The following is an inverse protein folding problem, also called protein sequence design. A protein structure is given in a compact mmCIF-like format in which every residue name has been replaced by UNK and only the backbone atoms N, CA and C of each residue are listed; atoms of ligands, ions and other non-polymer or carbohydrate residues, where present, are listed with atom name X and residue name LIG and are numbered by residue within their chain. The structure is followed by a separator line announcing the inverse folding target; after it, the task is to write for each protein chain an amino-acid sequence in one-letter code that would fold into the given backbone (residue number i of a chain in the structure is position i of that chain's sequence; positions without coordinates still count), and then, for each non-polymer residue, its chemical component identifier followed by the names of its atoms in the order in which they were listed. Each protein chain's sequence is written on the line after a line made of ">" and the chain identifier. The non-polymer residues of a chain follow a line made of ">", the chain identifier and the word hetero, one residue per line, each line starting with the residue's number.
data_IF_498654434801
#
_entry.id   IF_498654434801
#
_cell.length_a   1.000
_cell.length_b   1.000
_cell.length_c   1.000
_cell.angle_alpha   90.00
_cell.angle_beta   90.00
_cell.angle_gamma   90.00
#
_symmetry.space_group_name_H-M   'P 1'
#
loop_
_entity.id
_entity.type
_entity.pdbx_description
1 polymer ?
#
# COMPACT_ATOMS: atom_id res chain seq x y z
N UNK A 1 -0.77 16.21 13.62
CA UNK A 1 -1.74 15.29 13.81
C UNK A 1 -3.29 15.61 14.05
N UNK A 2 -3.25 16.41 15.04
CA UNK A 2 -4.83 17.15 15.54
C UNK A 2 -5.24 17.65 13.91
N UNK A 3 -4.31 18.53 13.35
CA UNK A 3 -5.05 19.29 12.14
C UNK A 3 -5.26 18.65 11.05
N UNK A 4 -4.16 17.41 10.56
CA UNK A 4 -4.48 16.52 9.92
C UNK A 4 -5.94 15.96 10.13
N UNK A 5 -6.06 15.35 11.38
CA UNK A 5 -7.40 14.67 11.42
C UNK A 5 -8.37 15.10 11.24
N UNK A 6 -8.67 16.64 11.74
CA UNK A 6 -9.94 17.70 11.35
C UNK A 6 -10.08 17.51 9.75
N UNK A 7 -8.81 17.80 9.22
CA UNK A 7 -8.94 18.23 7.36
C UNK A 7 -9.47 16.58 7.42
N UNK A 8 -9.60 15.13 7.61
CA UNK A 8 -9.89 13.84 7.13
C UNK A 8 -11.41 14.02 7.35
N UNK A 9 -12.00 14.55 8.09
CA UNK A 9 -13.52 14.33 8.54
C UNK A 9 -13.87 15.34 7.47
N UNK A 10 -13.72 16.05 6.68
CA UNK A 10 -14.64 16.29 5.29
C UNK A 10 -14.16 15.83 4.12
N UNK A 11 -13.82 14.93 4.34
CA UNK A 11 -13.84 13.76 3.32
C UNK A 11 -13.63 13.90 1.35
N UNK A 12 -13.25 15.09 1.55
CA UNK A 12 -12.71 16.39 0.40
C UNK A 12 -11.79 17.24 -0.35
N UNK A 13 -10.44 16.32 0.59
CA UNK A 13 -9.42 17.54 1.22
C UNK A 13 -8.39 16.07 0.63
N UNK A 14 -7.64 15.94 -0.68
CA UNK A 14 -6.38 14.94 -0.58
C UNK A 14 -5.28 15.71 0.28
N UNK A 15 -4.68 14.73 1.41
CA UNK A 15 -3.46 15.38 2.55
C UNK A 15 -2.23 14.61 1.67
N UNK A 16 -1.34 15.36 1.52
CA UNK A 16 -0.06 14.96 1.02
C UNK A 16 0.77 14.92 2.39
N UNK A 17 1.65 14.00 3.04
CA UNK A 17 2.60 14.31 3.99
C UNK A 17 3.70 13.91 3.13
N UNK A 18 5.22 14.70 3.67
CA UNK A 18 6.30 14.60 2.77
C UNK A 18 7.10 14.23 4.18
N UNK A 19 8.03 12.95 4.21
CA UNK A 19 9.10 12.89 5.11
C UNK A 19 10.32 12.83 3.73
N UNK A 20 11.18 13.46 4.75
CA UNK A 20 12.40 13.84 3.93
C UNK A 20 13.75 12.99 4.69
N UNK A 21 14.73 12.16 4.21
CA UNK A 21 15.77 11.27 4.51
C UNK A 21 16.88 11.70 4.43
N UNK A 22 17.74 11.96 5.42
CA UNK A 22 19.36 12.24 5.01
C UNK A 22 19.46 13.95 5.74
N UNK A 23 18.31 14.10 6.56
CA UNK A 23 18.25 15.63 6.96
C UNK A 23 19.55 15.14 8.56
N UNK A 24 20.22 16.45 9.06
CA UNK A 24 21.23 16.59 9.70
C UNK A 24 20.63 16.07 11.18
N UNK A 25 21.47 15.13 12.50
CA UNK A 25 21.02 14.61 13.31
C UNK A 25 19.64 13.38 13.44
N UNK A 26 19.75 12.89 12.22
CA UNK A 26 18.24 12.30 11.94
C UNK A 26 19.22 10.72 11.45
N UNK A 27 18.44 9.67 12.20
CA UNK A 27 19.29 8.48 12.23
C UNK A 27 18.22 7.42 11.31
N UNK A 28 18.73 6.18 10.75
CA UNK A 28 17.56 5.31 10.78
C UNK A 28 16.27 4.96 11.52
N UNK A 29 16.82 5.07 12.79
CA UNK A 29 16.04 4.07 13.94
C UNK A 29 14.88 5.50 13.91
N UNK A 30 15.51 6.99 14.10
CA UNK A 30 14.47 8.33 14.55
C UNK A 30 13.26 8.22 13.25
N UNK A 31 14.20 7.94 11.82
CA UNK A 31 13.74 8.36 10.54
C UNK A 31 12.25 7.29 10.84
N UNK A 32 12.39 6.10 11.10
CA UNK A 32 11.53 5.25 10.94
C UNK A 32 10.64 5.22 12.69
N UNK A 33 11.15 6.08 13.29
CA UNK A 33 9.48 6.87 14.49
C UNK A 33 8.96 7.70 13.79
N UNK A 34 10.01 8.66 13.14
CA UNK A 34 8.64 9.84 11.85
C UNK A 34 8.27 9.30 10.79
N UNK A 35 8.55 8.50 10.25
CA UNK A 35 7.61 7.47 9.37
C UNK A 35 6.34 6.56 10.16
N UNK A 36 6.96 6.70 11.34
CA UNK A 36 5.04 5.80 11.95
C UNK A 36 4.39 6.59 12.62
N UNK A 37 4.97 7.44 12.57
CA UNK A 37 3.95 8.97 13.32
C UNK A 37 2.87 9.73 11.84
N UNK A 38 3.82 9.68 10.74
CA UNK A 38 3.31 9.92 9.81
C UNK A 38 2.34 9.22 9.20
N UNK A 39 2.61 7.68 9.19
CA UNK A 39 1.71 6.76 8.63
C UNK A 39 0.39 6.84 9.38
N UNK A 40 0.40 7.35 10.68
CA UNK A 40 -0.82 7.06 11.97
C UNK A 40 -1.64 8.31 12.18
N UNK A 41 -1.15 9.02 10.87
CA UNK A 41 -2.15 9.85 10.73
C UNK A 41 -3.22 9.79 9.35
N UNK A 42 -2.71 8.64 8.66
CA UNK A 42 -3.46 8.23 7.03
C UNK A 42 -3.45 9.24 6.59
N UNK A 43 -2.48 9.61 5.73
CA UNK A 43 -2.49 10.50 5.11
C UNK A 43 -3.15 10.07 3.58
N UNK A 44 -3.52 11.16 2.79
CA UNK A 44 -4.05 10.12 1.64
C UNK A 44 -2.61 9.56 0.17
N UNK A 45 -1.94 10.63 0.33
CA UNK A 45 -0.39 9.95 0.11
C UNK A 45 0.61 10.32 0.77
N UNK A 46 2.11 9.43 1.35
CA UNK A 46 2.66 9.29 2.19
C UNK A 46 3.84 9.55 1.15
N UNK A 47 4.77 10.52 1.31
CA UNK A 47 5.89 10.66 0.13
C UNK A 47 6.85 10.73 0.64
N UNK A 48 7.82 9.66 0.57
CA UNK A 48 9.22 9.85 1.05
C UNK A 48 10.27 10.23 0.07
N UNK A 49 10.78 11.32 0.55
CA UNK A 49 11.88 11.92 -0.28
C UNK A 49 13.71 12.04 0.46
N UNK A 50 14.26 12.12 -0.52
CA UNK A 50 15.87 12.29 -0.04
C UNK A 50 16.44 14.03 0.09
N UNK A 51 17.27 14.01 1.07
CA UNK A 51 17.55 15.63 1.24
C UNK A 51 18.16 16.13 -0.27
N UNK A 52 18.45 17.39 -0.98
CA UNK A 52 18.84 17.71 -2.27
C UNK A 52 19.48 19.26 -1.58
N UNK A 53 20.99 18.53 -1.58
CA UNK A 53 22.01 19.49 -1.49
C UNK A 53 22.17 20.51 -2.39
N UNK A 54 20.98 21.13 -2.68
CA UNK A 54 20.69 22.54 -4.20
C UNK A 54 21.95 23.60 -3.85
N UNK A 55 22.34 23.44 -4.91
CA UNK A 55 23.55 24.57 -5.20
C UNK A 55 23.01 26.39 -4.77
N UNK A 56 23.28 26.90 -3.87
CA UNK A 56 23.14 28.34 -3.54
C UNK A 56 22.51 28.12 -2.56
N UNK A 57 21.80 27.08 -1.86
CA UNK A 57 21.26 26.71 -0.74
C UNK A 57 21.73 26.83 0.51
N UNK A 58 21.36 27.63 1.48
CA UNK A 58 21.36 27.30 3.10
C UNK A 58 22.43 25.99 3.42
N UNK A 59 22.04 24.72 3.09
CA UNK A 59 22.14 23.85 3.10
C UNK A 59 23.58 23.35 2.48
N UNK A 60 23.56 23.42 1.37
CA UNK A 60 25.24 23.54 0.61
C UNK A 60 26.26 24.15 1.45
N UNK A 61 26.01 25.78 1.93
CA UNK A 61 26.87 26.13 2.95
C UNK A 61 27.34 25.26 4.25
N UNK A 62 26.37 24.35 4.73
CA UNK A 62 26.40 23.79 5.58
C UNK A 62 26.48 22.74 5.75
N UNK A 63 26.86 21.79 4.69
CA UNK A 63 26.73 20.26 4.43
C UNK A 63 28.24 19.99 4.48
N UNK A 64 29.29 20.57 4.45
CA UNK A 64 30.57 20.35 4.98
C UNK A 64 30.39 20.67 6.70
N UNK A 65 30.14 21.14 7.31
CA UNK A 65 29.89 21.27 9.07
C UNK A 65 29.13 20.08 9.56
N UNK A 66 27.84 19.70 9.15
CA UNK A 66 27.21 18.51 8.95
C UNK A 66 27.64 16.91 8.38
N UNK A 67 29.04 17.00 7.62
CA UNK A 67 29.48 16.38 6.94
C UNK A 67 28.55 15.36 5.93
N UNK A 68 27.39 16.04 5.68
CA UNK A 68 26.72 15.35 4.57
C UNK A 68 27.78 15.08 3.39
N UNK A 69 27.61 14.41 2.97
CA UNK A 69 27.96 13.58 1.29
C UNK A 69 26.61 13.56 0.53
N UNK A 70 26.39 14.11 -0.91
CA UNK A 70 25.77 14.48 -1.59
C UNK A 70 26.38 14.40 -2.99
N UNK A 71 25.36 14.11 -4.02
CA UNK A 71 25.86 13.91 -5.40
C UNK A 71 26.29 15.09 -6.24
N UNK A 72 27.42 15.63 -7.06
CA UNK A 72 27.68 16.80 -7.22
C UNK A 72 27.25 17.31 -8.45
N UNK A 73 26.53 16.64 -8.95
CA UNK A 73 25.14 16.68 -10.35
C UNK A 73 23.83 16.38 -9.74
N UNK A 74 22.61 17.07 -11.00
CA UNK A 74 21.42 17.15 -10.01
C UNK A 74 20.95 15.54 -9.98
N UNK A 75 20.29 15.07 -9.12
CA UNK A 75 19.28 15.65 -8.39
C UNK A 75 20.01 16.26 -6.75
N UNK A 76 21.60 16.66 -6.85
CA UNK A 76 21.97 16.95 -5.78
C UNK A 76 22.03 16.20 -4.52
N UNK A 77 21.23 14.56 -4.53
CA UNK A 77 20.60 14.10 -3.42
C UNK A 77 21.64 13.55 -2.24
N UNK A 78 21.50 13.45 -1.08
CA UNK A 78 22.45 12.91 -0.07
C UNK A 78 22.54 11.53 -0.24
N UNK A 79 24.20 11.27 -0.14
CA UNK A 79 24.34 9.67 -0.53
C UNK A 79 24.77 9.32 0.77
N UNK A 80 25.09 9.82 1.90
CA UNK A 80 25.22 9.54 3.46
C UNK A 80 25.68 10.92 4.37
N UNK A 81 25.34 10.79 5.77
CA UNK A 81 25.29 11.60 6.32
C UNK A 81 26.20 10.71 7.85
N UNK A 82 26.61 11.81 8.98
CA UNK A 82 27.50 10.80 9.63
C UNK A 82 25.77 10.18 10.56
N UNK A 83 24.83 10.30 11.02
CA UNK A 83 23.78 8.93 11.18
C UNK A 83 22.83 8.26 10.60
N UNK A 84 23.44 8.70 9.00
CA UNK A 84 22.56 7.48 7.98
C UNK A 84 24.01 7.21 7.13
N UNK A 85 24.27 5.71 7.09
CA UNK A 85 25.23 5.35 6.02
C UNK A 85 24.60 5.27 4.73
N UNK A 86 25.93 4.96 3.15
CA UNK A 86 25.19 5.13 2.03
C UNK A 86 23.73 3.36 1.77
N UNK A 87 24.26 2.48 2.48
CA UNK A 87 23.43 1.29 2.95
C UNK A 87 22.14 1.59 3.34
N UNK A 88 22.36 2.89 4.41
CA UNK A 88 20.62 2.81 5.05
C UNK A 88 19.62 3.97 4.17
N UNK A 89 20.83 4.93 2.87
CA UNK A 89 19.79 5.53 2.09
C UNK A 89 19.47 4.52 1.23
N UNK A 90 20.16 3.25 0.60
CA UNK A 90 19.60 2.70 -0.17
C UNK A 90 18.23 1.66 0.39
N UNK A 91 18.18 1.22 1.65
CA UNK A 91 17.08 0.76 2.37
C UNK A 91 16.21 1.53 2.41
N UNK A 92 16.17 2.56 2.75
CA UNK A 92 15.16 3.93 2.19
C UNK A 92 14.48 4.02 1.30
N UNK A 93 15.25 3.90 -0.03
CA UNK A 93 14.83 3.91 -1.13
C UNK A 93 14.17 2.67 -1.52
N UNK A 94 14.17 1.25 -1.11
CA UNK A 94 13.44 0.59 -1.04
C UNK A 94 12.35 0.46 -0.26
N UNK A 95 12.27 1.43 0.48
CA UNK A 95 10.86 1.56 1.36
C UNK A 95 10.25 2.25 1.03
N UNK A 96 10.87 3.60 0.01
CA UNK A 96 9.90 4.27 -0.75
C UNK A 96 9.27 3.76 -1.55
N UNK A 97 9.89 2.83 -2.14
CA UNK A 97 9.37 1.90 -3.43
C UNK A 97 8.10 0.83 -3.02
N UNK A 98 7.91 0.43 -1.82
CA UNK A 98 7.16 0.08 -1.22
C UNK A 98 6.28 0.96 -0.58
N UNK A 99 5.99 2.07 -0.38
CA UNK A 99 5.13 2.80 -0.13
C UNK A 99 4.26 3.05 -0.87
N UNK A 100 5.07 3.55 -2.70
CA UNK A 100 4.66 3.69 -3.77
C UNK A 100 3.65 2.91 -3.99
N UNK A 101 4.19 1.71 -4.18
CA UNK A 101 3.13 0.08 -4.86
C UNK A 101 2.06 -0.25 -3.62
N UNK A 102 2.77 0.18 -2.62
CA UNK A 102 1.53 -0.64 -1.54
C UNK A 102 0.47 0.00 -0.80
N UNK A 103 1.33 1.31 -0.19
CA UNK A 103 0.39 2.02 0.34
C UNK A 103 -0.52 3.55 -0.46
N UNK A 104 0.30 4.42 -1.55
CA UNK A 104 -0.24 5.45 -1.93
C UNK A 104 -0.56 4.82 -3.26
N UNK A 105 -0.32 3.95 -4.00
CA UNK A 105 -1.59 3.34 -4.63
C UNK A 105 -2.76 3.13 -4.62
N UNK A 106 -3.29 3.28 -3.24
CA UNK A 106 -4.32 2.48 -2.73
C UNK A 106 -5.39 1.05 -3.18
N UNK A 107 -4.43 0.34 -3.91
CA UNK A 107 -4.69 -0.51 -4.20
C UNK A 107 -4.45 -1.66 -3.26
N UNK A 108 -4.17 -1.37 -2.06
CA UNK A 108 -3.69 -2.49 -1.38
C UNK A 108 -4.18 -2.31 -0.19
N UNK A 109 -5.04 -1.25 0.33
CA UNK A 109 -5.67 -0.45 1.62
C UNK A 109 -6.12 -1.00 2.59
N UNK A 110 -7.08 -2.66 2.16
CA UNK A 110 -7.56 -3.16 3.12
C UNK A 110 -6.18 -4.49 3.75
N UNK A 111 -5.53 -5.05 2.19
CA UNK A 111 -3.92 -6.34 3.22
C UNK A 111 -3.24 -5.55 3.63
N UNK A 112 -2.74 -4.04 3.45
CA UNK A 112 -1.52 -3.41 4.30
C UNK A 112 -2.31 -3.04 6.10
N UNK A 113 -3.33 -3.05 5.98
CA UNK A 113 -3.84 -2.53 7.66
C UNK A 113 -3.92 -4.31 7.98
N UNK A 114 -4.54 -5.42 7.55
CA UNK A 114 -4.25 -6.67 8.00
C UNK A 114 -2.84 -7.09 8.10
N UNK A 115 -1.78 -6.95 7.32
CA UNK A 115 -0.55 -7.12 7.40
C UNK A 115 0.42 -6.40 8.93
N UNK A 116 -0.09 -5.08 8.74
CA UNK A 116 0.58 -4.52 9.66
C UNK A 116 0.35 -4.48 11.06
N UNK A 117 -0.61 -5.34 11.42
CA UNK A 117 -1.32 -6.03 12.53
C UNK A 117 -0.04 -7.07 12.68
N UNK A 118 0.80 -7.76 12.03
CA UNK A 118 1.83 -8.49 12.35
C UNK A 118 2.85 -8.50 12.70
N UNK A 119 2.69 -6.70 12.27
CA UNK A 119 4.51 -6.06 12.54
C UNK A 119 4.22 -5.15 13.80
N UNK A 120 5.13 -5.20 14.65
CA UNK A 120 5.28 -4.16 15.90
C UNK A 120 5.10 -2.31 15.66
N UNK A 121 5.21 -2.25 14.31
CA UNK A 121 5.00 -1.02 13.72
C UNK A 121 4.97 -1.15 12.26
N UNK A 122 4.50 -0.10 11.52
CA UNK A 122 4.19 0.19 10.13
C UNK A 122 5.55 0.03 9.72
N UNK A 123 6.62 1.26 9.98
CA UNK A 123 7.70 0.57 9.31
C UNK A 123 8.55 -0.34 8.82
N UNK A 124 8.56 -1.58 10.26
CA UNK A 124 9.16 -2.95 10.07
C UNK A 124 8.14 -3.74 8.72
N UNK A 125 7.06 -3.14 9.09
CA UNK A 125 6.21 -3.73 7.78
C UNK A 125 6.69 -3.33 6.21
N UNK A 126 6.64 -2.40 6.04
CA UNK A 126 7.50 -1.89 4.76
C UNK A 126 8.93 -1.88 4.62
N UNK A 127 10.21 -1.97 5.73
CA UNK A 127 11.35 -2.61 5.89
C UNK A 127 11.45 -3.79 4.98
N UNK A 128 10.18 -4.74 6.15
CA UNK A 128 10.46 -6.29 5.54
C UNK A 128 9.60 -6.54 3.78
N UNK A 129 8.79 -5.99 3.49
CA UNK A 129 8.48 -6.02 2.20
C UNK A 129 9.39 -5.35 1.16
N UNK A 130 10.39 -4.55 1.68
CA UNK A 130 11.55 -3.97 0.65
C UNK A 130 12.76 -5.11 0.82
N UNK A 131 12.93 -5.82 1.47
CA UNK A 131 13.93 -6.82 1.71
C UNK A 131 13.58 -8.17 0.92
N UNK A 132 12.18 -7.91 1.11
CA UNK A 132 11.92 -9.42 0.31
C UNK A 132 11.53 -8.99 -1.17
N UNK A 133 11.35 -7.81 -1.71
CA UNK A 133 11.20 -7.73 -2.70
C UNK A 133 12.89 -7.53 -3.55
N UNK A 134 13.60 -7.11 -2.62
CA UNK A 134 15.15 -6.77 -2.89
C UNK A 134 15.95 -8.44 -3.63
N UNK A 135 15.47 -9.19 -2.30
CA UNK A 135 15.75 -10.45 -2.02
C UNK A 135 15.19 -11.52 -3.87
N UNK A 136 13.96 -11.27 -3.75
CA UNK A 136 13.14 -11.45 -5.58
C UNK A 136 13.79 -10.74 -6.37
N UNK A 137 14.65 -9.79 -6.48
CA UNK A 137 15.09 -8.65 -7.44
C UNK A 137 13.92 -8.18 -8.06
N UNK A 138 12.99 -8.08 -7.89
CA UNK A 138 11.60 -7.09 -8.09
C UNK A 138 12.01 -5.75 -8.08
N UNK A 139 12.71 -5.37 -7.96
CA UNK A 139 13.24 -3.82 -7.88
C UNK A 139 13.93 -3.70 -9.35
N UNK A 140 14.77 -4.48 -10.39
CA UNK A 140 14.78 -4.46 -11.38
C UNK A 140 14.04 -4.26 -12.46
N UNK A 141 12.86 -4.43 -12.20
CA UNK A 141 12.14 -4.12 -13.60
C UNK A 141 10.44 -3.98 -13.18
N UNK A 142 9.42 -3.22 -14.25
CA UNK A 142 8.22 -3.12 -13.54
C UNK A 142 7.64 -4.58 -13.66
N UNK A 143 6.36 -4.39 -12.78
CA UNK A 143 5.73 -5.28 -12.62
C UNK A 143 4.42 -5.27 -12.78
N UNK A 144 3.40 -6.46 -13.27
CA UNK A 144 2.05 -6.12 -13.61
C UNK A 144 1.46 -6.52 -12.11
N UNK A 145 0.08 -5.52 -12.65
CA UNK A 145 -0.66 -5.48 -11.17
C UNK A 145 -0.82 -7.09 -10.66
N UNK A 146 -1.17 -8.42 -11.38
CA UNK A 146 -1.43 -9.34 -10.90
C UNK A 146 -0.34 -9.72 -10.04
N UNK A 147 1.24 -9.67 -10.58
CA UNK A 147 2.10 -9.91 -10.09
C UNK A 147 2.74 -9.46 -8.53
N UNK A 148 2.14 -8.52 -8.68
CA UNK A 148 2.03 -7.30 -6.81
C UNK A 148 1.68 -8.01 -6.19
N UNK A 149 0.04 -8.32 -6.64
CA UNK A 149 -1.19 -8.81 -5.74
C UNK A 149 -0.69 -10.48 -5.29
N UNK A 150 0.41 -11.47 -6.10
CA UNK A 150 0.65 -12.37 -6.06
C UNK A 150 1.88 -12.49 -4.91
N UNK A 151 2.79 -11.85 -5.13
CA UNK A 151 4.16 -11.13 -4.28
C UNK A 151 3.60 -10.95 -2.77
N UNK A 152 2.28 -10.32 -2.35
CA UNK A 152 1.72 -9.76 -1.23
C UNK A 152 1.72 -11.17 -0.57
N UNK A 153 0.60 -11.88 -1.50
CA UNK A 153 0.39 -13.17 -0.96
C UNK A 153 1.43 -14.21 -0.38
N UNK A 154 2.48 -14.25 -1.27
CA UNK A 154 3.62 -15.08 -1.24
C UNK A 154 4.31 -14.15 -0.07
N UNK A 155 4.40 -13.03 0.17
CA UNK A 155 5.24 -12.30 1.53
C UNK A 155 4.59 -13.07 2.56
N UNK A 156 3.19 -12.69 2.54
CA UNK A 156 2.08 -13.04 4.06
C UNK A 156 2.11 -14.21 4.32
N UNK A 157 2.80 -15.44 3.39
CA UNK A 157 3.01 -16.90 3.54
C UNK A 157 4.10 -16.93 4.60
N UNK A 158 5.21 -16.03 3.95
CA UNK A 158 6.40 -16.27 4.43
C UNK A 158 6.81 -15.52 5.69
N UNK A 159 6.27 -14.57 5.81
CA UNK A 159 6.71 -13.45 6.74
C UNK A 159 5.88 -13.77 7.73
N UNK A 160 4.30 -13.73 7.79
CA UNK A 160 3.14 -14.00 8.71
C UNK A 160 2.64 -15.26 9.30
N UNK A 161 1.86 -14.88 10.04
CA UNK A 161 0.87 -16.28 11.05
C UNK A 161 -0.25 -15.99 10.06
N UNK A 162 -0.62 -15.35 9.26
CA UNK A 162 -1.99 -15.25 8.31
C UNK A 162 -2.60 -16.56 7.98
N UNK A 163 -3.59 -16.60 8.22
CA UNK A 163 -4.51 -17.96 6.89
C UNK A 163 -3.99 -17.33 5.89
N UNK A 164 -4.20 -18.34 4.86
CA UNK A 164 -4.12 -18.30 3.84
C UNK A 164 -5.28 -17.78 3.04
N UNK A 165 -6.25 -18.28 3.53
CA UNK A 165 -7.54 -18.26 3.15
C UNK A 165 -8.11 -16.64 3.71
N UNK A 166 -7.81 -15.91 4.79
CA UNK A 166 -7.87 -14.83 4.88
C UNK A 166 -7.12 -13.46 4.17
N UNK A 167 -5.85 -13.78 3.90
CA UNK A 167 -5.25 -12.92 2.93
C UNK A 167 -5.52 -13.28 1.45
N UNK A 168 -6.44 -14.10 0.80
CA UNK A 168 -6.15 -14.44 -0.41
C UNK A 168 -7.82 -13.57 -0.70
N UNK A 169 -8.70 -13.88 0.80
CA UNK A 169 -9.91 -12.97 0.49
C UNK A 169 -9.50 -11.44 0.47
N UNK A 170 -9.14 -11.09 1.40
CA UNK A 170 -8.67 -9.25 2.19
C UNK A 170 -7.82 -8.97 0.34
N UNK A 171 -7.58 -9.66 -0.04
CA UNK A 171 -6.59 -9.12 -1.46
C UNK A 171 -7.91 -9.00 -2.51
N UNK A 172 -8.34 -10.41 -2.81
CA UNK A 172 -9.91 -10.37 -3.55
C UNK A 172 -10.95 -8.96 -3.30
N UNK A 173 -10.90 -8.78 -1.95
CA UNK A 173 -11.58 -7.34 -1.81
C UNK A 173 -11.27 -6.23 -2.42
N UNK A 174 -9.94 -5.97 -1.82
CA UNK A 174 -8.87 -4.73 -2.46
C UNK A 174 -8.71 -4.84 -4.17
N UNK A 175 -8.87 -6.09 -4.99
CA UNK A 175 -8.79 -6.05 -6.38
C UNK A 175 -9.81 -5.53 -6.91
N UNK A 176 -11.13 -6.07 -5.80
CA UNK A 176 -12.21 -5.77 -7.10
C UNK A 176 -13.16 -4.02 -6.47
N UNK A 177 -12.29 -3.69 -5.24
CA UNK A 177 -12.74 -2.68 -5.06
C UNK A 177 -12.28 -1.58 -5.93
N UNK A 178 -11.18 -1.93 -6.30
CA UNK A 178 -10.12 -0.97 -7.21
C UNK A 178 -10.90 -0.66 -8.83
N UNK A 179 -11.17 -2.16 -9.45
CA UNK A 179 -11.74 -2.33 -10.65
C UNK A 179 -12.38 -3.48 -11.10
N UNK A 180 -13.06 -3.14 -12.43
CA UNK A 180 -13.67 -4.04 -12.92
C UNK A 180 -13.19 -4.98 -13.66
N UNK A 181 -13.01 -6.09 -13.08
CA UNK A 181 -11.61 -7.13 -13.62
C UNK A 181 -13.04 -8.38 -14.51
N UNK A 182 -12.68 -8.11 -15.71
CA UNK A 182 -13.40 -9.23 -16.63
C UNK A 182 -12.83 -10.73 -16.46
N UNK A 183 -11.43 -11.37 -16.05
CA UNK A 183 -10.97 -11.94 -15.61
C UNK A 183 -10.79 -12.52 -14.18
N UNK A 184 -11.57 -13.27 -13.61
CA UNK A 184 -11.32 -13.68 -11.91
C UNK A 184 -9.47 -13.68 -11.49
N UNK A 185 -9.03 -13.17 -10.82
CA UNK A 185 -7.69 -13.12 -10.16
C UNK A 185 -7.26 -14.80 -9.82
N UNK A 186 -5.89 -15.24 -10.27
CA UNK A 186 -6.22 -16.67 -9.70
C UNK A 186 -5.34 -16.24 -8.18
N UNK A 187 -5.19 -15.67 -7.44
CA UNK A 187 -5.42 -15.58 -6.13
C UNK A 187 -6.75 -15.82 -4.87
N UNK A 188 -7.72 -15.60 -6.10
CA UNK A 188 -9.00 -15.35 -5.38
C UNK A 188 -9.41 -17.18 -5.09
N UNK A 189 -10.51 -16.80 -4.12
CA UNK A 189 -10.83 -18.62 -3.74
C UNK A 189 -11.84 -18.98 -4.93
N UNK A 190 -11.84 -20.07 -5.18
CA UNK A 190 -12.97 -21.01 -5.78
C UNK A 190 -14.23 -20.72 -5.50
N UNK A 191 -15.47 -20.42 -6.47
CA UNK A 191 -17.05 -20.20 -6.21
C UNK A 191 -18.13 -20.70 -6.50
N UNK A 192 -17.44 -22.00 -7.63
CA UNK A 192 -18.26 -22.78 -8.20
C UNK A 192 -19.39 -23.33 -7.06
N UNK A 193 -19.08 -23.69 -6.17
CA UNK A 193 -20.21 -24.32 -5.21
C UNK A 193 -21.07 -23.74 -4.68
N UNK A 194 -20.63 -22.28 -5.07
CA UNK A 194 -21.67 -20.63 -4.45
C UNK A 194 -22.77 -20.49 -5.65
N UNK A 195 -22.52 -20.76 -6.53
CA UNK A 195 -23.42 -20.37 -8.10
C UNK A 195 -24.41 -20.14 -7.90
N UNK A 196 -25.47 -21.05 -7.10
CA UNK A 196 -26.97 -21.18 -7.19
C UNK A 196 -27.07 -19.70 -5.94
N UNK A 197 -26.61 -19.91 -4.71
CA UNK A 197 -26.48 -19.01 -3.70
C UNK A 197 -26.37 -17.40 -4.47
N UNK A 198 -25.42 -17.31 -5.61
CA UNK A 198 -25.23 -16.05 -5.68
C UNK A 198 -26.47 -15.61 -7.09
N UNK A 199 -26.30 -16.38 -7.47
CA UNK A 199 -28.23 -16.42 -8.64
C UNK A 199 -28.72 -15.99 -7.95
N UNK A 200 -29.25 -16.22 -6.62
CA UNK A 200 -30.49 -16.46 -6.07
C UNK A 200 -30.48 -15.15 -5.46
N UNK A 201 -29.18 -14.68 -4.66
CA UNK A 201 -29.17 -12.91 -3.84
C UNK A 201 -28.80 -11.91 -4.71
N UNK A 202 -28.63 -12.22 -5.95
CA UNK A 202 -28.76 -11.13 -7.17
C UNK A 202 -30.35 -10.99 -7.63
N UNK A 203 -30.97 -12.29 -7.91
CA UNK A 203 -32.30 -12.17 -8.24
C UNK A 203 -33.04 -10.90 -7.29
N UNK A 204 -33.28 -11.65 -5.84
CA UNK A 204 -33.15 -10.99 -5.11
C UNK A 204 -33.38 -9.64 -4.12
N UNK A 205 -32.23 -9.25 -4.70
CA UNK A 205 -31.06 -7.70 -4.93
C UNK A 205 -32.00 -7.01 -6.25
N UNK A 206 -32.65 -7.44 -6.93
CA UNK A 206 -32.80 -6.96 -8.03
C UNK A 206 -34.00 -7.90 -9.22
N UNK A 207 -34.76 -7.60 -8.30
CA UNK A 207 -36.39 -8.70 -8.59
C UNK A 207 -36.53 -7.96 -10.16
N UNK A 208 -36.43 -6.85 -10.30
CA UNK A 208 -36.62 -6.40 -12.29
C UNK A 208 -35.84 -6.77 -13.13
N UNK A 209 -34.31 -7.51 -12.55
CA UNK A 209 -33.79 -7.67 -14.02
C UNK A 209 -33.22 -9.07 -13.84
N UNK A 210 -32.97 -9.20 -15.18
CA UNK A 210 -32.34 -10.76 -14.97
C UNK A 210 -30.90 -11.21 -14.26
N UNK A 211 -30.78 -11.86 -14.36
CA UNK A 211 -29.40 -12.66 -13.81
C UNK A 211 -28.02 -12.43 -14.41
N UNK A 212 -28.36 -12.21 -15.92
CA UNK A 212 -27.43 -11.95 -16.96
C UNK A 212 -27.00 -10.27 -16.91
N UNK A 213 -28.35 -9.21 -16.65
CA UNK A 213 -28.06 -8.16 -16.73
C UNK A 213 -27.14 -7.65 -15.28
N UNK A 214 -27.88 -8.58 -14.09
CA UNK A 214 -26.85 -8.24 -13.03
C UNK A 214 -25.62 -8.41 -13.01
N UNK A 215 -24.93 -9.34 -13.57
CA UNK A 215 -23.47 -10.13 -13.86
C UNK A 215 -22.96 -8.99 -14.62
N UNK A 216 -23.35 -8.61 -15.62
CA UNK A 216 -23.01 -7.03 -16.69
C UNK A 216 -22.55 -6.32 -16.15
N UNK A 217 -23.38 -5.95 -15.24
CA UNK A 217 -23.30 -4.22 -14.36
C UNK A 217 -22.37 -4.29 -12.90
N UNK A 218 -22.67 -5.57 -12.47
CA UNK A 218 -22.18 -6.08 -11.05
C UNK A 218 -21.08 -6.80 -11.29
N UNK A 219 -20.25 -6.80 -9.99
CA UNK A 219 -18.98 -8.09 -9.73
C UNK A 219 -20.05 -8.27 -8.37
N UNK A 220 -20.00 -10.05 -8.02
CA UNK A 220 -20.11 -10.69 -7.01
C UNK A 220 -19.35 -11.57 -6.37
N UNK A 221 -18.81 -10.98 -4.94
CA UNK A 221 -17.78 -12.35 -4.12
C UNK A 221 -18.49 -12.46 -3.39
N UNK A 222 -17.86 -13.96 -2.91
CA UNK A 222 -18.26 -14.76 -1.60
C UNK A 222 -17.52 -14.49 -0.19
N UNK A 223 -17.77 -13.96 0.71
CA UNK A 223 -16.76 -14.01 1.25
C UNK A 223 -16.74 -14.70 2.66
N UNK A 224 -16.16 -15.61 3.23
CA UNK A 224 -16.24 -16.32 4.78
C UNK A 224 -15.13 -16.56 5.60
N UNK A 225 -15.56 -16.90 6.37
CA UNK A 225 -14.42 -16.85 7.85
C UNK A 225 -13.37 -17.49 7.47
N UNK A 226 -11.80 -16.83 7.83
CA UNK A 226 -11.94 -15.99 9.03
C UNK A 226 -12.19 -14.77 8.51
N UNK A 227 -12.33 -13.93 7.49
CA UNK A 227 -12.37 -13.28 6.65
C UNK A 227 -13.66 -12.14 7.56
N UNK A 228 -14.95 -12.77 7.36
CA UNK A 228 -16.24 -12.22 7.99
C UNK A 228 -16.79 -13.25 8.82
N UNK A 229 -17.44 -13.10 9.90
CA UNK A 229 -17.70 -13.89 11.01
C UNK A 229 -18.48 -14.87 10.12
N UNK A 230 -19.25 -14.59 9.50
CA UNK A 230 -20.46 -15.63 8.56
C UNK A 230 -20.65 -15.64 6.98
N UNK A 231 -20.99 -16.57 6.31
CA UNK A 231 -20.42 -16.23 5.14
C UNK A 231 -21.50 -15.07 3.96
N UNK A 232 -20.72 -13.91 3.72
CA UNK A 232 -21.42 -13.10 2.93
C UNK A 232 -21.31 -12.79 1.57
N UNK A 233 -22.30 -12.20 0.71
CA UNK A 233 -21.90 -11.32 -0.66
C UNK A 233 -21.93 -10.60 -0.61
N UNK A 234 -20.94 -10.05 -1.06
CA UNK A 234 -20.67 -8.38 -1.62
C UNK A 234 -20.63 -8.11 -3.52
N UNK A 235 -21.35 -7.16 -3.53
CA UNK A 235 -21.72 -6.79 -4.57
C UNK A 235 -21.15 -5.49 -4.80
N UNK A 236 -20.17 -5.72 -5.97
CA UNK A 236 -19.48 -4.52 -6.66
C UNK A 236 -20.49 -3.83 -7.34
N UNK A 237 -20.56 -2.38 -7.32
CA UNK A 237 -20.93 -1.45 -8.36
C UNK A 237 -20.02 -0.59 -8.87
N UNK A 238 -20.04 -0.07 -9.90
CA UNK A 238 -18.92 -0.01 -11.06
C UNK A 238 -19.36 1.21 -11.69
N UNK A 239 -20.80 1.36 -11.92
CA UNK A 239 -21.89 2.44 -12.50
C UNK A 239 -21.34 3.98 -11.79
N UNK A 240 -21.36 4.13 -10.44
CA UNK A 240 -21.23 5.27 -9.57
C UNK A 240 -20.10 4.95 -8.82
N UNK A 241 -18.75 5.64 -9.59
CA UNK A 241 -17.64 5.76 -8.73
C UNK A 241 -17.76 6.88 -7.98
N UNK A 242 -17.06 7.00 -6.91
CA UNK A 242 -16.69 8.54 -6.31
C UNK A 242 -15.17 8.63 -7.00
N UNK A 243 -15.09 9.98 -7.31
CA UNK A 243 -14.01 9.87 -7.95
C UNK A 243 -12.75 10.36 -6.86
N UNK A 244 -13.36 10.45 -5.63
CA UNK A 244 -11.93 11.01 -4.54
C UNK A 244 -12.16 9.25 -3.99
N UNK A 245 -12.46 8.58 -4.36
CA UNK A 245 -12.02 7.02 -3.59
C UNK A 245 -11.24 5.86 -4.60
#
# INVERSE_FOLDING_TARGET
>A
AQVTEKIRQFHNIHQHLDLIAGLPLEDYESFGHSFDVVYQMKPSQLQLGFLKVLKGSPMQAQASQYGILSQAEPPYEVLKTPWLSYDDIIRLKGLEEMVETYYNSGQFSNTVKVLCKQFDRPFLLFEALSDEYRARKMHEKKHSREAQYQFIRDFAATRTTLDDILVRQVLTLDYYLRDYARKRPSFALEQDSYKEEIRAVCLKAFPESSYKDVIRDYHIEVFVPPFTDEKQFVLFNYQHRDPLD
#
